data_IF_727562044725
#
_entry.id   IF_727562044725
#
_cell.length_a   1.000
_cell.length_b   1.000
_cell.length_c   1.000
_cell.angle_alpha   90.00
_cell.angle_beta   90.00
_cell.angle_gamma   90.00
#
_symmetry.space_group_name_H-M   'P 1'
#
loop_
_entity.id
_entity.type
_entity.pdbx_description
1 polymer ?
#
# COMPACT_ATOMS: atom_id res chain seq x y z
N UNK A 1 26.09 -5.76 -27.81
CA UNK A 1 27.35 -6.51 -26.66
C UNK A 1 26.52 -6.90 -25.54
N UNK A 2 26.20 -8.12 -25.61
CA UNK A 2 25.83 -8.44 -24.10
C UNK A 2 26.76 -8.44 -22.78
N UNK A 3 26.27 -7.74 -22.19
CA UNK A 3 26.78 -7.37 -20.72
C UNK A 3 26.14 -8.25 -19.85
N UNK A 4 27.03 -9.06 -19.48
CA UNK A 4 26.60 -9.95 -18.46
C UNK A 4 27.13 -9.29 -16.91
N UNK A 5 25.94 -9.15 -16.80
CA UNK A 5 25.79 -8.26 -15.47
C UNK A 5 25.66 -9.21 -14.42
N UNK A 6 26.46 -10.15 -14.03
CA UNK A 6 26.70 -11.18 -12.67
C UNK A 6 25.76 -11.00 -11.67
N UNK A 7 25.01 -9.60 -11.62
CA UNK A 7 24.34 -9.20 -10.28
C UNK A 7 23.20 -10.24 -10.12
N UNK A 8 21.92 -9.61 -11.07
CA UNK A 8 20.63 -9.83 -11.05
C UNK A 8 20.46 -11.45 -11.83
N UNK A 9 20.27 -12.49 -10.84
CA UNK A 9 19.29 -13.86 -11.78
C UNK A 9 18.34 -13.36 -12.84
N UNK A 10 18.22 -14.52 -13.99
CA UNK A 10 17.34 -14.05 -14.91
C UNK A 10 15.96 -14.43 -14.32
N UNK A 11 15.63 -15.71 -13.41
CA UNK A 11 14.46 -15.70 -12.50
C UNK A 11 14.66 -14.96 -11.28
N UNK A 12 13.52 -14.04 -10.72
CA UNK A 12 13.95 -12.93 -9.74
C UNK A 12 12.89 -14.32 -8.58
N UNK A 13 13.38 -13.90 -7.48
CA UNK A 13 12.62 -13.95 -6.30
C UNK A 13 11.54 -12.32 -5.94
N UNK A 14 10.62 -12.16 -5.90
CA UNK A 14 9.79 -11.01 -5.70
C UNK A 14 9.19 -10.89 -4.63
N UNK A 15 9.12 -10.29 -3.37
CA UNK A 15 8.62 -9.85 -2.29
C UNK A 15 8.15 -8.70 -2.21
N UNK A 16 6.58 -8.58 -2.30
CA UNK A 16 5.77 -7.41 -2.22
C UNK A 16 5.09 -7.74 -0.28
N UNK A 17 5.50 -6.21 0.38
CA UNK A 17 5.60 -6.24 1.90
C UNK A 17 4.23 -6.00 1.77
N UNK A 18 3.16 -5.89 2.49
CA UNK A 18 1.52 -5.58 2.99
C UNK A 18 1.67 -5.12 4.62
N UNK A 19 0.80 -4.15 4.42
CA UNK A 19 0.22 -4.66 6.24
C UNK A 19 -0.41 -5.86 6.20
N UNK A 20 -0.48 -5.77 7.62
CA UNK A 20 -0.84 -7.24 8.40
C UNK A 20 -2.65 -6.92 8.51
N UNK A 21 -3.14 -8.42 7.62
CA UNK A 21 -4.42 -8.50 7.33
C UNK A 21 -4.47 -8.87 6.25
N UNK A 22 -3.87 -7.42 5.30
CA UNK A 22 -4.06 -7.61 3.53
C UNK A 22 -3.43 -8.67 2.83
N UNK A 23 -2.43 -9.57 3.45
CA UNK A 23 -1.67 -10.50 2.56
C UNK A 23 -2.94 -11.52 1.30
N UNK A 24 -4.09 -11.96 1.78
CA UNK A 24 -4.82 -12.36 0.77
C UNK A 24 -5.16 -11.30 -0.17
N UNK A 25 -5.87 -10.67 0.29
CA UNK A 25 -6.22 -8.90 -0.60
C UNK A 25 -4.55 -8.65 -1.53
N UNK A 26 -3.85 -8.98 -1.23
CA UNK A 26 -2.45 -8.85 -2.56
C UNK A 26 -2.39 -9.52 -3.45
N UNK A 27 -2.61 -10.99 -2.40
CA UNK A 27 -2.43 -12.35 -3.52
C UNK A 27 -3.40 -11.99 -4.52
N UNK A 28 -4.89 -11.73 -4.13
CA UNK A 28 -5.75 -11.49 -5.31
C UNK A 28 -5.70 -10.72 -6.36
N UNK A 29 -5.49 -9.20 -5.93
CA UNK A 29 -4.48 -8.80 -6.33
C UNK A 29 -3.69 -8.89 -7.53
N UNK A 30 -2.44 -9.80 -7.08
CA UNK A 30 -1.43 -10.36 -7.96
C UNK A 30 -1.85 -11.27 -8.88
N UNK A 31 -2.82 -11.78 -8.60
CA UNK A 31 -3.10 -12.45 -9.52
C UNK A 31 -4.25 -12.17 -10.61
N UNK A 32 -4.99 -10.94 -10.35
CA UNK A 32 -5.13 -10.30 -11.15
C UNK A 32 -4.51 -9.67 -12.44
N UNK A 33 -2.92 -9.18 -11.77
CA UNK A 33 -2.30 -8.61 -12.22
C UNK A 33 -1.12 -9.71 -13.38
N UNK A 34 -1.43 -10.80 -12.67
CA UNK A 34 -1.16 -11.67 -13.71
C UNK A 34 0.12 -12.88 -13.14
N UNK A 35 -0.55 -12.54 -12.30
CA UNK A 35 0.89 -13.82 -10.76
C UNK A 35 -0.21 -14.67 -10.53
N UNK A 36 -0.23 -15.60 -10.82
CA UNK A 36 -1.08 -16.80 -9.93
C UNK A 36 -0.88 -17.88 -9.28
N UNK A 37 0.39 -18.05 -9.55
CA UNK A 37 1.01 -19.01 -8.36
C UNK A 37 2.01 -17.78 -6.92
N UNK A 38 1.37 -16.85 -6.38
CA UNK A 38 1.59 -16.37 -5.39
C UNK A 38 1.30 -16.81 -4.51
N UNK A 39 2.74 -16.65 -3.49
CA UNK A 39 2.34 -16.94 -1.88
C UNK A 39 2.38 -16.05 -1.15
N UNK A 40 1.72 -16.70 -0.06
CA UNK A 40 1.45 -15.61 1.01
C UNK A 40 2.91 -16.00 2.28
N UNK A 41 2.79 -14.94 2.91
CA UNK A 41 4.12 -14.93 3.78
C UNK A 41 3.81 -14.02 5.17
N UNK A 42 4.41 -13.88 6.36
CA UNK A 42 3.94 -13.20 6.94
C UNK A 42 4.31 -11.35 6.45
N UNK A 43 3.13 -10.69 6.31
CA UNK A 43 3.04 -9.29 6.09
C UNK A 43 3.23 -9.06 4.11
N UNK A 44 3.56 -10.08 3.76
CA UNK A 44 3.77 -10.02 2.26
C UNK A 44 3.76 -11.07 1.74
N UNK A 45 3.58 -11.37 -0.35
CA UNK A 45 3.29 -12.00 -0.84
C UNK A 45 4.48 -12.09 -1.52
N UNK A 46 5.01 -13.68 -1.81
CA UNK A 46 6.14 -14.19 -3.03
C UNK A 46 5.43 -14.53 -4.92
N UNK A 47 6.33 -14.30 -5.11
CA UNK A 47 5.91 -15.01 -6.67
C UNK A 47 7.74 -14.86 -7.45
N UNK A 48 7.53 -15.23 -8.37
CA UNK A 48 8.78 -15.81 -9.41
C UNK A 48 8.30 -14.34 -10.65
N UNK A 49 9.47 -14.31 -10.81
CA UNK A 49 9.39 -12.75 -12.06
C UNK A 49 10.76 -12.10 -13.26
N UNK A 50 10.30 -11.43 -13.39
CA UNK A 50 11.72 -10.83 -14.30
C UNK A 50 11.80 -9.63 -13.85
N UNK A 51 13.10 -9.02 -14.62
CA UNK A 51 13.21 -7.54 -14.14
C UNK A 51 12.04 -6.58 -14.70
N UNK A 52 11.60 -6.53 -15.24
CA UNK A 52 10.37 -6.29 -16.41
C UNK A 52 9.08 -6.38 -15.28
N UNK A 53 8.55 -6.96 -14.88
CA UNK A 53 7.98 -7.39 -13.67
C UNK A 53 8.08 -6.35 -12.13
N UNK A 54 9.48 -6.39 -12.26
CA UNK A 54 8.98 -5.03 -11.05
C UNK A 54 9.23 -3.30 -11.42
N UNK A 55 9.03 -3.20 -12.90
CA UNK A 55 8.65 -1.88 -12.79
C UNK A 55 7.29 -2.29 -13.39
N UNK A 56 6.63 -2.93 -13.64
CA UNK A 56 5.13 -3.01 -13.75
C UNK A 56 4.76 -2.66 -12.70
N UNK A 57 5.26 -3.89 -11.65
CA UNK A 57 4.58 -3.95 -10.39
C UNK A 57 3.97 -2.67 -9.02
N UNK A 58 5.66 -2.10 -9.43
CA UNK A 58 5.86 -1.01 -9.09
C UNK A 58 5.01 0.30 -9.51
N UNK A 59 4.61 0.12 -10.58
CA UNK A 59 3.81 1.11 -11.32
C UNK A 59 2.16 1.03 -10.58
N UNK A 60 1.60 -0.97 -10.78
CA UNK A 60 0.17 -0.80 -10.85
C UNK A 60 -0.08 -2.04 -9.43
N UNK A 61 0.63 -2.50 -8.82
CA UNK A 61 0.34 -2.81 -7.64
C UNK A 61 -0.50 -1.65 -6.48
N UNK A 62 -1.83 -1.70 -5.86
CA UNK A 62 -2.51 -0.73 -5.17
C UNK A 62 -1.71 -1.44 -4.04
N UNK A 63 -1.78 -2.70 -2.95
CA UNK A 63 -2.06 -3.36 -1.86
C UNK A 63 -0.53 -3.49 -1.03
N UNK A 64 0.51 -3.15 -1.98
CA UNK A 64 1.90 -3.48 -1.53
C UNK A 64 2.32 -1.96 -1.19
N UNK A 65 3.07 -2.15 0.18
CA UNK A 65 3.84 -0.77 0.60
C UNK A 65 5.58 -0.98 -0.14
N UNK A 66 6.35 -2.21 -0.25
CA UNK A 66 7.00 -2.32 -0.85
C UNK A 66 7.43 -3.35 -1.70
N UNK A 67 8.74 -3.26 -2.66
CA UNK A 67 9.11 -4.49 -3.82
C UNK A 67 10.13 -4.85 -3.48
N UNK A 68 10.35 -5.45 -3.06
CA UNK A 68 11.86 -6.31 -2.69
C UNK A 68 12.28 -7.63 -3.64
N UNK A 69 13.52 -7.38 -3.94
CA UNK A 69 14.38 -8.74 -5.39
C UNK A 69 15.69 -9.08 -4.22
N UNK A 70 15.00 -11.08 -4.16
CA UNK A 70 16.00 -11.23 -3.48
C UNK A 70 17.50 -11.12 -4.23
N UNK A 71 18.21 -10.93 -3.64
CA UNK A 71 19.28 -11.07 -3.85
C UNK A 71 20.84 -11.74 -3.24
N UNK A 72 20.38 -12.30 -2.10
CA UNK A 72 21.60 -13.58 -1.63
C UNK A 72 20.60 -14.43 -0.50
N UNK A 73 20.01 -15.95 -0.54
CA UNK A 73 19.83 -16.30 0.78
C UNK A 73 20.45 -17.88 1.52
N UNK A 74 20.79 -17.36 2.24
CA UNK A 74 21.72 -18.80 3.40
C UNK A 74 21.50 -18.59 4.45
N UNK A 75 22.09 -19.83 5.05
CA UNK A 75 22.25 -19.96 7.05
C UNK A 75 23.39 -19.86 7.29
N UNK A 76 23.23 -19.15 8.49
CA UNK A 76 24.40 -18.52 9.50
C UNK A 76 24.56 -19.26 10.98
N UNK A 77 25.09 -19.28 11.66
CA UNK A 77 25.48 -20.41 12.81
C UNK A 77 26.50 -19.30 13.40
N UNK A 78 26.96 -18.36 13.40
CA UNK A 78 27.64 -17.43 14.39
C UNK A 78 27.04 -16.06 13.56
N UNK A 79 27.44 -14.94 14.40
CA UNK A 79 27.28 -13.77 14.20
C UNK A 79 27.89 -13.21 12.59
N UNK A 80 29.64 -13.95 12.98
CA UNK A 80 30.44 -13.72 11.43
C UNK A 80 30.02 -14.08 10.61
N UNK A 81 29.58 -15.26 10.46
CA UNK A 81 29.11 -15.98 9.10
C UNK A 81 28.36 -14.62 8.20
N UNK A 82 27.39 -14.19 8.93
CA UNK A 82 26.31 -12.94 8.54
C UNK A 82 27.37 -12.14 7.28
N UNK A 83 28.29 -11.60 7.98
CA UNK A 83 29.55 -10.85 7.28
C UNK A 83 30.16 -11.36 6.31
N UNK A 84 30.75 -12.58 6.68
CA UNK A 84 31.52 -13.16 5.27
C UNK A 84 30.67 -13.83 4.50
N UNK A 85 29.55 -13.71 4.62
CA UNK A 85 28.78 -14.72 3.12
C UNK A 85 28.67 -13.24 2.36
N UNK A 86 28.04 -12.12 3.27
CA UNK A 86 27.71 -10.62 2.78
C UNK A 86 28.98 -10.27 2.26
N UNK A 87 30.11 -10.42 2.70
CA UNK A 87 31.58 -9.89 1.34
C UNK A 87 31.83 -11.05 0.84
N UNK A 88 31.33 -11.94 0.58
CA UNK A 88 31.60 -12.99 -0.96
C UNK A 88 30.57 -12.42 -2.22
N UNK A 89 29.48 -11.72 -1.66
CA UNK A 89 28.87 -10.97 -3.09
C UNK A 89 29.71 -9.43 -3.63
N UNK A 90 29.17 -9.70 -5.08
CA UNK A 90 30.11 -8.93 -5.88
C UNK A 90 29.02 -7.39 -5.52
N UNK A 91 28.96 -6.66 -4.89
CA UNK A 91 28.06 -5.41 -4.51
C UNK A 91 28.04 -4.17 -5.38
N UNK A 92 28.85 -4.26 -5.84
CA UNK A 92 29.47 -3.34 -7.03
C UNK A 92 28.53 -3.70 -8.43
N UNK A 93 28.06 -4.98 -8.62
CA UNK A 93 27.40 -5.45 -9.45
C UNK A 93 25.72 -5.08 -9.76
N UNK A 94 25.51 -4.55 -8.24
CA UNK A 94 23.78 -4.04 -8.12
C UNK A 94 23.84 -2.84 -8.50
N UNK A 95 24.79 -2.09 -7.66
CA UNK A 95 24.98 -0.32 -7.82
C UNK A 95 26.37 0.35 -7.58
N UNK A 96 26.22 1.64 -8.03
CA UNK A 96 27.65 2.28 -8.32
C UNK A 96 28.51 2.79 -7.15
N UNK A 97 29.45 3.46 -6.75
CA UNK A 97 30.00 3.31 -5.58
C UNK A 97 29.45 4.65 -5.76
N UNK A 98 29.30 5.52 -6.57
CA UNK A 98 28.50 6.91 -6.11
C UNK A 98 27.14 7.11 -5.63
N UNK A 99 26.28 6.04 -5.02
CA UNK A 99 24.73 5.74 -4.92
C UNK A 99 24.95 5.86 -3.06
N UNK A 100 24.10 6.53 -2.84
CA UNK A 100 24.02 6.67 -1.32
C UNK A 100 22.95 5.21 -0.77
N UNK A 101 23.22 4.66 0.18
CA UNK A 101 22.78 3.84 0.94
C UNK A 101 22.59 3.65 2.21
N UNK A 102 21.48 2.65 2.62
CA UNK A 102 21.06 2.00 3.47
C UNK A 102 20.86 0.58 4.19
N UNK A 103 21.21 -0.38 4.88
CA UNK A 103 20.61 -1.34 5.51
C UNK A 103 19.54 -1.22 6.43
N UNK A 104 18.69 -2.22 6.40
CA UNK A 104 17.14 -1.59 7.28
C UNK A 104 16.73 -3.27 7.06
N UNK A 105 15.94 -3.43 7.76
CA UNK A 105 14.97 -5.06 7.88
C UNK A 105 14.16 -5.52 9.14
N UNK A 106 14.19 -6.97 9.34
CA UNK A 106 13.70 -7.12 10.70
C UNK A 106 14.78 -8.53 10.74
N UNK A 107 14.51 -8.41 12.01
CA UNK A 107 16.01 -9.35 12.77
C UNK A 107 15.14 -10.26 13.66
N UNK A 108 14.97 -11.73 13.53
CA UNK A 108 14.49 -12.80 14.40
C UNK A 108 15.14 -13.90 14.75
N UNK A 109 16.05 -13.63 15.23
CA UNK A 109 16.89 -14.73 15.28
C UNK A 109 17.88 -14.37 16.98
N UNK A 110 17.85 -15.66 17.48
CA UNK A 110 18.68 -16.08 18.62
C UNK A 110 20.20 -15.50 18.64
N UNK A 111 20.94 -15.82 17.20
CA UNK A 111 21.84 -15.99 16.73
C UNK A 111 22.65 -14.14 17.65
N UNK A 112 22.00 -13.31 17.25
CA UNK A 112 22.34 -12.03 17.36
C UNK A 112 21.96 -11.31 18.78
N UNK A 113 22.52 -11.17 20.06
CA UNK A 113 22.20 -10.57 21.10
C UNK A 113 21.87 -8.88 20.83
N UNK A 114 22.00 -8.53 19.98
CA UNK A 114 21.58 -6.93 19.65
C UNK A 114 20.89 -7.33 18.55
N UNK A 115 19.68 -6.91 17.87
CA UNK A 115 18.94 -6.74 16.43
C UNK A 115 19.67 -5.36 15.85
N UNK A 116 20.44 -4.66 16.36
CA UNK A 116 20.79 -3.36 15.08
C UNK A 116 22.18 -4.28 14.58
N UNK A 117 22.85 -4.83 15.45
CA UNK A 117 24.23 -5.30 14.87
C UNK A 117 24.57 -5.87 13.67
N UNK A 118 23.43 -6.86 13.19
CA UNK A 118 22.94 -7.41 12.07
C UNK A 118 23.59 -6.32 10.81
N UNK A 119 23.13 -5.35 10.37
CA UNK A 119 22.53 -4.53 9.68
C UNK A 119 24.32 -4.04 9.81
N UNK A 120 24.66 -3.92 10.81
CA UNK A 120 26.36 -3.10 10.63
C UNK A 120 27.39 -4.05 10.12
N UNK A 121 27.01 -5.53 10.15
CA UNK A 121 27.39 -6.35 9.59
C UNK A 121 27.63 -6.59 8.19
N UNK A 122 26.65 -6.26 7.67
CA UNK A 122 25.86 -6.40 6.02
C UNK A 122 26.86 -4.96 5.30
N UNK A 123 26.64 -3.73 6.21
CA UNK A 123 27.08 -2.26 5.83
C UNK A 123 28.40 -2.33 5.55
N UNK A 124 29.32 -3.31 6.62
CA UNK A 124 30.61 -3.45 6.59
C UNK A 124 31.07 -3.65 5.39
N UNK A 125 30.32 -5.36 5.27
CA UNK A 125 30.69 -6.29 4.01
C UNK A 125 30.60 -5.47 2.63
N UNK A 126 29.86 -4.68 2.69
CA UNK A 126 29.15 -3.66 1.49
C UNK A 126 30.77 -2.84 1.27
N UNK A 127 30.77 -1.43 2.33
CA UNK A 127 31.61 -0.94 2.16
C UNK A 127 33.01 -1.36 1.68
N UNK A 128 33.39 -2.67 2.67
CA UNK A 128 34.96 -3.52 2.73
C UNK A 128 34.73 -3.69 0.71
N UNK A 129 34.01 -4.22 0.41
CA UNK A 129 34.01 -4.43 -0.96
C UNK A 129 34.13 -3.33 -2.13
N UNK A 130 33.45 -1.95 -1.80
CA UNK A 130 33.96 -1.34 -2.40
C UNK A 130 34.85 -0.70 -2.06
N UNK A 131 35.82 -0.45 -1.46
CA UNK A 131 37.02 -0.13 -1.06
C UNK A 131 37.93 -0.92 -1.99
N UNK A 132 37.65 -2.34 -1.89
CA UNK A 132 38.93 -3.54 -2.62
C UNK A 132 38.87 -3.22 -3.94
N UNK A 133 37.66 -2.83 -4.65
CA UNK A 133 37.26 -3.18 -5.83
C UNK A 133 37.30 -1.44 -6.85
N UNK A 134 37.14 -0.40 -6.49
CA UNK A 134 37.12 0.99 -6.28
C UNK A 134 38.74 1.61 -5.52
N UNK A 135 38.95 1.47 -4.27
CA UNK A 135 39.43 2.20 -3.85
C UNK A 135 38.94 3.37 -2.63
N UNK A 136 37.31 3.25 -3.15
CA UNK A 136 36.28 4.56 -2.35
C UNK A 136 35.60 3.56 -1.74
N UNK A 137 34.75 4.25 -1.29
CA UNK A 137 33.24 3.98 -0.08
C UNK A 137 31.82 4.91 -0.46
N UNK A 138 30.46 4.06 -0.58
CA UNK A 138 29.27 4.40 -0.70
C UNK A 138 29.14 5.26 0.40
N UNK A 139 28.42 6.25 0.27
CA UNK A 139 27.95 6.60 1.16
C UNK A 139 26.69 6.25 2.19
N UNK A 140 26.19 6.82 3.35
CA UNK A 140 25.51 6.29 3.96
C UNK A 140 23.95 7.28 4.23
N UNK A 141 23.04 6.80 3.97
CA UNK A 141 22.07 7.92 4.47
C UNK A 141 20.67 7.23 4.40
N UNK A 142 20.45 6.96 5.70
CA UNK A 142 19.45 6.58 6.55
C UNK A 142 17.93 6.71 6.48
N UNK A 143 17.94 8.49 6.12
CA UNK A 143 16.44 8.59 5.92
C UNK A 143 15.83 8.18 4.81
N UNK A 144 16.35 8.70 3.46
CA UNK A 144 16.38 8.47 2.00
C UNK A 144 17.43 8.08 1.09
N UNK A 145 18.01 6.59 1.40
CA UNK A 145 19.04 6.44 0.78
C UNK A 145 18.35 6.10 -1.01
N UNK A 146 19.31 6.18 -1.65
CA UNK A 146 19.05 5.65 -3.29
C UNK A 146 19.04 4.08 -3.56
N UNK A 147 19.69 3.40 -2.72
CA UNK A 147 19.54 2.45 -2.77
C UNK A 147 19.78 1.80 -0.79
N UNK A 148 18.38 0.89 -0.94
CA UNK A 148 18.04 0.40 0.54
C UNK A 148 18.29 -1.27 0.31
N UNK A 149 18.84 -1.80 1.08
CA UNK A 149 19.12 -3.32 1.31
C UNK A 149 18.33 -3.44 2.66
N UNK A 150 17.33 -4.71 2.00
CA UNK A 150 16.08 -5.23 3.20
C UNK A 150 17.06 -6.58 3.98
N UNK A 151 17.79 -6.71 5.07
CA UNK A 151 17.99 -7.70 5.70
C UNK A 151 16.76 -8.31 6.04
N UNK A 152 16.63 -9.68 6.12
CA UNK A 152 15.55 -10.19 6.84
C UNK A 152 16.32 -11.56 7.60
N UNK A 153 16.11 -11.63 8.62
CA UNK A 153 16.48 -12.70 9.60
C UNK A 153 15.42 -13.57 10.36
N UNK A 154 15.48 -14.78 9.91
CA UNK A 154 14.47 -15.44 10.76
C UNK A 154 15.02 -17.11 11.27
N UNK A 155 15.49 -17.18 12.70
CA UNK A 155 15.85 -18.12 13.21
C UNK A 155 17.72 -18.12 12.54
N UNK A 156 17.94 -18.89 11.89
CA UNK A 156 19.37 -18.70 11.17
C UNK A 156 19.24 -18.50 9.71
N UNK A 157 18.13 -18.30 8.96
CA UNK A 157 18.06 -18.46 7.51
C UNK A 157 17.93 -16.29 7.58
N UNK A 158 18.91 -16.20 6.40
CA UNK A 158 19.25 -14.69 5.73
C UNK A 158 18.88 -14.77 4.76
N UNK A 159 17.62 -13.54 4.65
CA UNK A 159 17.56 -13.36 3.33
C UNK A 159 17.92 -12.05 3.22
N UNK A 160 18.91 -12.01 1.99
CA UNK A 160 19.19 -10.31 1.47
C UNK A 160 18.43 -9.90 0.25
N UNK A 161 18.03 -8.75 0.77
CA UNK A 161 16.97 -8.31 -0.75
C UNK A 161 17.17 -6.78 -0.92
N UNK A 162 16.81 -6.55 -1.84
CA UNK A 162 16.85 -4.77 -2.52
C UNK A 162 15.34 -4.30 -2.73
N UNK A 163 15.52 -2.90 -2.08
CA UNK A 163 14.49 -2.18 -2.30
C UNK A 163 14.20 -1.75 -3.63
N UNK A 164 13.21 -2.18 -4.18
CA UNK A 164 13.03 -1.46 -5.63
C UNK A 164 12.25 -0.43 -6.01
N UNK A 165 11.32 -0.04 -4.97
CA UNK A 165 10.08 0.36 -4.88
C UNK A 165 11.22 2.43 -4.01
N UNK A 166 12.02 2.56 -3.34
CA UNK A 166 12.57 2.95 -2.21
C UNK A 166 11.46 3.76 -1.36
N UNK A 167 10.99 4.60 -0.97
CA UNK A 167 9.97 5.42 -0.18
C UNK A 167 8.88 4.13 -0.93
N UNK A 168 7.77 4.01 1.23
CA UNK A 168 7.05 3.73 0.78
C UNK A 168 6.02 3.49 -0.97
N UNK A 169 5.06 2.54 -1.39
CA UNK A 169 4.64 3.16 -2.42
C UNK A 169 3.54 3.65 -2.09
N UNK A 170 2.97 4.02 -0.41
CA UNK A 170 1.66 4.38 -0.37
C UNK A 170 2.04 6.34 -0.63
N UNK A 171 3.35 6.57 -0.91
CA UNK A 171 3.45 7.80 -1.26
C UNK A 171 3.41 7.79 -3.06
N UNK A 172 1.78 7.92 -3.03
CA UNK A 172 1.40 7.68 -4.67
C UNK A 172 2.50 9.14 -5.27
N UNK A 173 2.22 10.32 -4.78
CA UNK A 173 2.74 11.16 -5.52
C UNK A 173 1.20 12.62 -5.68
N UNK A 174 0.06 11.58 -5.85
CA UNK A 174 -0.71 12.46 -5.88
C UNK A 174 -1.44 13.66 -4.47
N UNK A 175 -1.23 13.33 -3.53
CA UNK A 175 -1.28 13.70 -2.00
C UNK A 175 -0.08 15.16 -1.89
N UNK A 176 -0.39 15.94 -2.53
CA UNK A 176 -0.31 17.63 -1.94
C UNK A 176 -0.38 18.08 -1.00
N UNK A 177 -1.84 17.96 -0.24
CA UNK A 177 -2.14 18.28 1.16
C UNK A 177 -3.18 17.33 1.94
N UNK A 178 -2.48 17.14 3.39
CA UNK A 178 -3.54 16.09 4.28
C UNK A 178 -3.76 16.58 5.18
N UNK A 179 -4.80 16.02 5.47
CA UNK A 179 -5.57 16.50 7.03
C UNK A 179 -4.36 15.86 8.07
N UNK A 180 -5.33 15.73 9.14
CA UNK A 180 -4.24 15.52 10.32
C UNK A 180 -4.32 14.52 11.25
N UNK A 181 -4.99 13.57 10.10
CA UNK A 181 -4.76 12.00 10.37
C UNK A 181 -5.38 11.08 8.95
N UNK A 182 -5.03 11.24 8.03
CA UNK A 182 -5.28 11.00 6.86
C UNK A 182 -5.42 9.36 6.59
N UNK A 183 -6.42 8.81 6.18
CA UNK A 183 -6.07 7.10 5.65
C UNK A 183 -4.77 6.67 5.12
N UNK A 184 -3.76 6.00 5.08
CA UNK A 184 -2.90 5.29 4.61
C UNK A 184 -3.51 4.71 3.12
N UNK A 185 -2.89 5.53 1.72
CA UNK A 185 -3.31 4.90 0.52
C UNK A 185 -3.30 3.80 0.21
N UNK A 186 -1.95 2.94 0.57
CA UNK A 186 -2.13 1.28 0.48
C UNK A 186 -3.33 0.53 1.14
N UNK A 187 -3.51 1.44 2.27
CA UNK A 187 -5.10 0.91 3.58
C UNK A 187 -5.89 1.24 2.89
N UNK A 188 -6.15 2.05 1.97
CA UNK A 188 -7.26 2.60 1.27
C UNK A 188 -7.56 1.95 0.40
N UNK A 189 -6.73 1.39 -0.17
CA UNK A 189 -6.96 0.66 -1.51
C UNK A 189 -7.18 -1.07 -1.33
N UNK A 190 -6.71 -1.38 -0.60
CA UNK A 190 -6.50 -2.59 0.10
C UNK A 190 -8.31 -3.00 0.83
N UNK A 191 -8.67 -1.98 1.36
CA UNK A 191 -9.94 -1.88 2.03
C UNK A 191 -10.87 -1.90 1.00
N UNK A 192 -10.94 -1.22 -0.21
CA UNK A 192 -11.59 -0.87 -1.16
C UNK A 192 -11.70 -2.47 -2.13
N UNK A 193 -10.86 -3.09 -2.40
CA UNK A 193 -10.77 -4.36 -3.14
C UNK A 193 -11.12 -5.25 -1.94
N UNK A 194 -11.12 -5.62 -0.41
CA UNK A 194 -11.36 -6.43 0.77
C UNK A 194 -13.06 -6.07 0.94
N UNK A 195 -13.45 -5.07 -0.13
CA UNK A 195 -14.95 -4.92 0.68
C UNK A 195 -15.64 -5.44 -0.28
N UNK A 196 -15.37 -5.60 -1.46
CA UNK A 196 -16.12 -6.74 -2.65
C UNK A 196 -16.45 -5.62 -3.43
N UNK A 197 -16.49 -4.11 -3.20
CA UNK A 197 -17.32 -2.93 -4.46
C UNK A 197 -16.79 -3.94 -5.93
N UNK A 198 -18.21 -3.52 -6.51
CA UNK A 198 -18.11 -4.42 -8.05
C UNK A 198 -17.64 -3.19 -8.84
N UNK A 199 -17.37 -2.22 -8.55
CA UNK A 199 -16.86 -0.67 -9.39
C UNK A 199 -17.48 -0.24 -10.15
N UNK A 200 -19.09 -0.48 -9.95
CA UNK A 200 -20.07 -0.08 -10.57
C UNK A 200 -21.29 0.61 -10.48
N UNK A 201 -21.34 -0.38 -8.78
CA UNK A 201 -22.72 0.53 -8.11
C UNK A 201 -21.37 1.79 -7.99
N UNK A 202 -22.35 2.93 -7.44
CA UNK A 202 -22.47 4.61 -6.96
C UNK A 202 -20.95 4.21 -5.38
N UNK A 203 -19.98 4.98 -5.18
CA UNK A 203 -19.03 5.12 -4.31
C UNK A 203 -19.44 6.18 -3.60
N UNK A 204 -19.72 5.90 -2.42
CA UNK A 204 -20.02 7.04 -1.09
C UNK A 204 -18.85 7.20 0.15
N UNK A 205 -18.80 7.95 -0.41
CA UNK A 205 -17.34 8.79 1.25
C UNK A 205 -17.79 9.47 2.23
N UNK A 206 -19.39 9.95 3.30
CA UNK A 206 -19.90 10.79 3.69
C UNK A 206 -18.78 11.34 4.60
N UNK A 207 -17.64 10.79 4.75
CA UNK A 207 -16.79 11.58 5.73
C UNK A 207 -14.88 11.64 4.82
N UNK A 208 -15.43 12.20 3.79
CA UNK A 208 -14.40 11.78 2.86
C UNK A 208 -12.44 12.89 3.36
N UNK A 209 -12.57 13.76 4.06
CA UNK A 209 -11.48 14.18 4.50
C UNK A 209 -10.75 14.69 3.01
N UNK A 210 -9.51 14.29 3.49
CA UNK A 210 -8.36 14.79 2.21
C UNK A 210 -9.18 13.85 0.35
N UNK A 211 -10.09 13.06 0.65
CA UNK A 211 -10.76 12.07 -0.62
C UNK A 211 -9.70 10.99 -1.07
N UNK A 212 -8.82 10.64 -0.17
CA UNK A 212 -7.96 8.98 -0.83
C UNK A 212 -9.15 8.30 -0.74
N UNK A 213 -10.08 7.78 0.20
CA UNK A 213 -10.69 6.64 -0.60
C UNK A 213 -11.89 6.97 -1.89
N UNK A 214 -12.07 8.14 -2.12
CA UNK A 214 -12.76 8.23 -3.67
C UNK A 214 -11.45 8.40 -4.60
N UNK A 215 -10.29 8.77 -4.49
CA UNK A 215 -9.32 9.07 -5.01
C UNK A 215 -8.88 7.11 -5.94
N UNK A 216 -8.65 6.65 -4.70
CA UNK A 216 -8.42 5.11 -4.85
C UNK A 216 -9.30 4.09 -5.07
N UNK A 217 -10.39 4.52 -4.90
CA UNK A 217 -11.72 3.81 -5.86
C UNK A 217 -11.68 4.42 -7.04
N UNK A 218 -11.63 5.88 -7.70
CA UNK A 218 -11.87 6.00 -8.84
C UNK A 218 -10.60 5.75 -9.79
N UNK A 219 -9.24 5.23 -8.52
CA UNK A 219 -8.06 4.56 -9.75
C UNK A 219 -8.27 3.06 -9.99
N UNK A 220 -8.97 2.59 -9.21
CA UNK A 220 -9.28 1.19 -9.27
C UNK A 220 -10.19 0.77 -10.28
N UNK A 221 -11.49 2.09 -10.45
CA UNK A 221 -12.84 1.69 -10.87
C UNK A 221 -12.27 1.63 -12.54
N UNK A 222 -11.27 2.73 -12.50
CA UNK A 222 -10.78 3.00 -14.37
C UNK A 222 -9.23 2.08 -14.72
N UNK A 223 -9.38 1.86 -14.06
CA UNK A 223 -7.62 0.91 -14.20
C UNK A 223 -6.49 1.60 -14.45
N UNK A 224 -6.60 2.63 -13.95
CA UNK A 224 -5.63 3.71 -13.99
C UNK A 224 -4.60 3.25 -12.89
N UNK A 225 -2.79 2.66 -13.36
CA UNK A 225 -2.14 2.95 -12.07
C UNK A 225 -2.28 3.37 -10.90
N UNK A 226 -2.12 2.28 -9.56
CA UNK A 226 -2.04 3.69 -8.42
C UNK A 226 -0.91 4.37 -8.17
N UNK A 227 0.19 4.21 -8.89
CA UNK A 227 1.49 4.78 -8.38
C UNK A 227 2.16 5.70 -10.02
N UNK A 228 1.11 5.86 -10.28
CA UNK A 228 1.05 6.65 -12.06
C UNK A 228 1.86 8.21 -12.03
N UNK A 229 1.18 9.09 -10.75
CA UNK A 229 1.95 10.26 -10.29
C UNK A 229 3.25 9.80 -9.53
N UNK A 230 3.52 8.72 -9.09
CA UNK A 230 4.92 8.72 -8.69
C UNK A 230 6.20 8.83 -9.54
N UNK A 231 7.02 9.64 -8.35
CA UNK A 231 8.56 10.29 -9.68
C UNK A 231 9.32 9.43 -9.04
N UNK A 232 9.92 9.16 -8.24
CA UNK A 232 11.15 8.54 -7.40
C UNK A 232 10.65 6.95 -7.44
N UNK A 233 11.89 5.78 -8.01
CA UNK A 233 11.73 4.79 -7.72
C UNK A 233 13.53 4.29 -7.64
N UNK A 234 14.00 3.36 -6.68
CA UNK A 234 14.74 2.95 -6.24
C UNK A 234 15.52 2.11 -7.18
N UNK A 235 14.54 1.48 -7.88
CA UNK A 235 15.30 0.64 -9.14
C UNK A 235 16.04 1.48 -10.04
N UNK A 236 15.84 2.88 -10.41
CA UNK A 236 16.59 3.34 -11.79
C UNK A 236 18.13 3.81 -10.88
N UNK A 237 18.33 3.37 -10.01
CA UNK A 237 19.40 2.90 -9.31
C UNK A 237 20.06 2.10 -9.16
N UNK A 238 19.97 0.64 -9.42
CA UNK A 238 20.55 -0.12 -10.08
C UNK A 238 20.62 -0.52 -11.48
N UNK A 239 22.18 -1.16 -11.90
CA UNK A 239 22.83 -1.52 -12.44
C UNK A 239 22.25 -1.76 -13.87
N UNK A 240 21.12 -2.59 -13.43
CA UNK A 240 20.11 -3.29 -14.33
C UNK A 240 19.14 -2.63 -15.12
N UNK A 241 19.21 -1.26 -14.57
CA UNK A 241 17.70 -0.36 -15.16
C UNK A 241 17.87 -0.49 -16.63
N UNK A 242 17.05 -0.54 -17.05
CA UNK A 242 16.29 -0.55 -18.59
C UNK A 242 15.34 0.73 -18.63
N UNK A 243 16.05 1.50 -19.50
CA UNK A 243 15.23 3.45 -19.50
C UNK A 243 14.10 3.03 -20.32
N UNK A 244 14.63 1.79 -21.58
CA UNK A 244 13.71 2.18 -22.51
C UNK A 244 12.51 1.14 -22.25
N UNK A 245 12.83 0.10 -21.40
CA UNK A 245 11.53 -0.55 -21.19
C UNK A 245 10.60 -0.31 -19.64
N UNK A 246 11.34 0.97 -19.06
CA UNK A 246 10.44 1.46 -18.10
C UNK A 246 9.50 2.28 -18.93
N UNK A 247 10.14 3.35 -19.60
CA UNK A 247 9.39 4.32 -20.60
C UNK A 247 8.20 3.43 -21.24
N UNK A 248 8.94 2.51 -22.02
CA UNK A 248 7.40 1.55 -22.60
C UNK A 248 6.67 1.11 -21.65
N UNK A 249 6.70 0.83 -20.62
CA UNK A 249 5.63 -0.03 -19.40
C UNK A 249 4.95 1.75 -18.64
N UNK A 250 5.63 2.51 -18.83
CA UNK A 250 5.56 3.97 -18.07
C UNK A 250 4.07 4.35 -19.29
N UNK A 251 4.67 4.39 -20.17
CA UNK A 251 3.76 5.10 -21.26
C UNK A 251 2.49 4.30 -21.67
N UNK A 252 2.87 2.79 -21.44
CA UNK A 252 1.55 1.98 -21.82
C UNK A 252 0.34 2.32 -20.74
N UNK A 253 1.12 2.61 -19.70
CA UNK A 253 0.14 3.17 -18.61
C UNK A 253 -0.91 4.19 -18.64
N UNK A 254 0.21 5.41 -19.22
CA UNK A 254 -0.94 6.32 -19.82
C UNK A 254 -1.35 6.53 -20.44
N UNK A 255 -1.73 5.42 -21.39
CA UNK A 255 -2.58 5.14 -22.37
C UNK A 255 -3.72 4.26 -21.88
N UNK A 256 -3.53 4.40 -20.44
CA UNK A 256 -5.00 3.69 -19.81
C UNK A 256 -6.12 5.19 -20.00
N UNK A 257 -6.39 5.32 -20.18
CA UNK A 257 -7.65 6.37 -20.54
C UNK A 257 -9.07 5.73 -20.29
N UNK A 258 -9.87 5.49 -18.92
CA UNK A 258 -11.25 5.46 -18.94
C UNK A 258 -12.08 6.26 -18.24
N UNK A 259 -13.45 6.31 -18.92
CA UNK A 259 -14.35 6.91 -17.88
C UNK A 259 -14.73 6.58 -16.68
N UNK A 260 -14.63 6.99 -15.62
CA UNK A 260 -15.83 6.47 -14.33
C UNK A 260 -16.63 5.57 -14.70
N UNK A 261 -16.75 4.53 -14.26
CA UNK A 261 -17.84 3.28 -14.74
C UNK A 261 -19.33 3.58 -13.69
N UNK A 262 -18.99 4.25 -12.79
CA UNK A 262 -20.06 4.96 -11.77
C UNK A 262 -20.26 6.19 -11.53
N UNK A 263 -20.56 6.70 -10.68
CA UNK A 263 -20.73 7.76 -9.85
C UNK A 263 -19.48 7.84 -8.26
N UNK A 264 -18.96 8.68 -8.34
CA UNK A 264 -18.05 9.03 -6.91
C UNK A 264 -18.52 10.06 -6.17
N UNK A 265 -18.84 10.03 -4.93
CA UNK A 265 -19.39 10.96 -4.13
C UNK A 265 -18.94 11.06 -3.18
N UNK A 266 -18.23 12.05 -2.82
CA UNK A 266 -17.86 12.67 -1.52
C UNK A 266 -18.43 13.84 -0.53
N UNK A 267 -18.34 13.62 0.89
CA UNK A 267 -18.59 14.77 1.48
C UNK A 267 -17.95 14.91 2.56
N UNK A 268 -17.49 16.08 3.40
CA UNK A 268 -17.11 16.38 4.73
C UNK A 268 -17.79 17.54 5.15
N UNK A 269 -17.57 17.51 6.90
CA UNK A 269 -18.56 19.32 7.21
C UNK A 269 -17.32 20.00 7.06
N UNK A 270 -16.05 19.85 7.18
CA UNK A 270 -15.18 21.08 6.55
C UNK A 270 -14.45 21.30 5.26
N UNK A 271 -14.86 22.37 5.08
CA UNK A 271 -14.98 22.90 3.47
C UNK A 271 -13.48 22.71 3.02
N UNK A 272 -12.55 23.18 4.36
CA UNK A 272 -10.84 22.93 4.31
C UNK A 272 -10.67 21.54 3.42
N UNK A 273 -11.29 20.83 4.18
CA UNK A 273 -10.99 19.02 3.74
C UNK A 273 -11.42 19.11 2.65
N UNK A 274 -12.49 19.53 1.79
CA UNK A 274 -13.29 19.45 0.43
C UNK A 274 -12.00 19.90 -0.30
N UNK A 275 -11.86 21.88 0.15
CA UNK A 275 -10.90 21.95 -1.04
C UNK A 275 -9.07 20.99 -0.90
N UNK A 276 -8.76 20.58 -0.09
CA UNK A 276 -7.65 19.80 0.00
C UNK A 276 -7.84 18.48 -1.02
N UNK A 277 -9.39 17.56 -0.87
CA UNK A 277 -9.75 16.67 -1.63
C UNK A 277 -9.85 17.26 -3.09
N UNK A 278 -10.08 18.22 -3.24
CA UNK A 278 -9.96 18.51 -4.57
C UNK A 278 -8.85 19.11 -5.63
N UNK A 279 -8.32 19.39 -4.67
CA UNK A 279 -6.30 19.38 -4.61
C UNK A 279 -5.96 18.46 -5.28
N UNK A 280 -6.06 17.20 -4.48
CA UNK A 280 -5.15 16.44 -4.86
C UNK A 280 -6.23 15.06 -5.95
N UNK A 281 -7.39 15.57 -6.62
CA UNK A 281 -7.63 15.23 -7.70
C UNK A 281 -7.00 15.87 -8.73
N UNK A 282 -6.56 16.85 -8.71
CA UNK A 282 -6.61 17.73 -9.80
C UNK A 282 -5.64 17.36 -10.97
N UNK A 283 -4.69 16.41 -10.05
CA UNK A 283 -3.95 15.23 -11.35
C UNK A 283 -4.58 14.61 -12.24
N UNK A 284 -5.52 14.06 -12.19
CA UNK A 284 -6.34 12.93 -12.67
C UNK A 284 -7.45 13.69 -13.43
N UNK A 285 -7.32 12.99 -14.83
CA UNK A 285 -8.59 12.83 -15.52
C UNK A 285 -9.72 12.84 -15.72
N UNK A 286 -10.19 11.92 -14.49
CA UNK A 286 -11.45 11.43 -13.38
C UNK A 286 -11.63 12.64 -12.59
N UNK A 287 -11.07 13.17 -12.17
CA UNK A 287 -10.59 14.34 -10.85
C UNK A 287 -11.78 15.14 -11.06
N UNK A 288 -12.53 15.73 -12.44
CA UNK A 288 -13.75 16.86 -12.65
C UNK A 288 -15.14 15.92 -12.31
N UNK A 289 -15.03 14.57 -12.40
CA UNK A 289 -16.03 13.91 -12.36
C UNK A 289 -16.40 13.03 -10.80
N UNK A 290 -15.43 13.48 -10.08
CA UNK A 290 -15.93 13.30 -8.33
C UNK A 290 -16.18 13.92 -8.03
N UNK A 291 -17.64 14.39 -7.47
CA UNK A 291 -18.82 14.88 -7.01
C UNK A 291 -18.36 15.10 -5.62
N UNK A 292 -17.71 16.51 -4.71
CA UNK A 292 -17.70 16.71 -3.29
C UNK A 292 -17.94 18.06 -2.82
N UNK A 293 -18.40 17.48 -2.10
CA UNK A 293 -19.32 18.86 -1.38
C UNK A 293 -19.13 18.71 0.37
N UNK A 294 -18.88 20.31 0.58
CA UNK A 294 -19.01 20.62 2.40
C UNK A 294 -20.01 20.93 3.06
N UNK A 295 -20.57 19.46 3.43
CA UNK A 295 -21.61 18.82 4.25
C UNK A 295 -21.86 18.31 5.35
N UNK A 296 -22.43 18.48 6.10
CA UNK A 296 -22.05 16.82 7.22
C UNK A 296 -23.05 15.79 6.43
N UNK A 297 -23.01 14.64 6.77
CA UNK A 297 -23.16 13.67 6.22
C UNK A 297 -24.63 13.05 6.16
N UNK A 298 -25.51 13.56 7.10
CA UNK A 298 -26.90 13.61 7.25
C UNK A 298 -27.43 14.72 6.17
N UNK A 299 -26.79 15.59 5.52
CA UNK A 299 -27.12 16.16 4.54
C UNK A 299 -26.27 16.08 3.16
N UNK A 300 -25.78 15.09 3.06
CA UNK A 300 -25.01 14.82 1.80
C UNK A 300 -26.34 14.40 0.49
N UNK A 301 -25.54 14.76 -0.31
CA UNK A 301 -26.24 14.26 -1.56
C UNK A 301 -26.54 12.93 -2.09
N UNK A 302 -28.24 12.43 -1.76
CA UNK A 302 -27.73 10.71 -1.52
C UNK A 302 -27.71 9.98 -3.49
N UNK A 303 -27.63 9.35 -3.73
CA UNK A 303 -27.27 8.51 -4.99
C UNK A 303 -28.79 7.84 -5.45
N UNK A 304 -29.54 8.17 -6.32
CA UNK A 304 -30.46 6.72 -6.58
C UNK A 304 -29.94 5.59 -7.08
N UNK A 305 -30.67 4.92 -6.80
CA UNK A 305 -30.53 3.28 -6.65
C UNK A 305 -29.56 3.01 -5.68
N UNK A 306 -28.99 1.21 -5.63
CA UNK A 306 -27.43 1.35 -4.89
C UNK A 306 -26.37 2.10 -5.23
N UNK A 307 -25.94 1.57 -3.24
CA UNK A 307 -24.95 2.61 -3.10
C UNK A 307 -23.95 1.89 -2.03
N UNK A 308 -22.71 1.94 -2.70
CA UNK A 308 -21.84 1.43 -1.81
C UNK A 308 -21.11 2.42 -1.26
N UNK A 309 -21.03 2.89 0.57
CA UNK A 309 -20.43 3.52 1.12
C UNK A 309 -19.33 2.86 1.95
N UNK A 310 -18.41 3.61 1.87
CA UNK A 310 -16.80 3.12 2.45
C UNK A 310 -16.33 4.40 3.02
N UNK A 311 -16.21 4.24 4.53
CA UNK A 311 -15.99 5.79 5.02
C UNK A 311 -14.95 5.27 6.22
N UNK A 312 -14.11 6.30 6.67
CA UNK A 312 -13.34 6.24 7.82
C UNK A 312 -13.24 7.46 8.54
N UNK A 313 -15.01 7.43 9.51
CA UNK A 313 -15.34 8.61 10.46
C UNK A 313 -14.27 9.09 11.19
N UNK A 314 -14.76 9.93 11.34
CA UNK A 314 -13.51 10.83 12.70
C UNK A 314 -13.98 9.84 14.10
N UNK A 315 -12.36 9.41 14.89
CA UNK A 315 -12.33 8.76 15.73
C UNK A 315 -11.33 9.19 17.04
N UNK A 316 -11.45 9.54 18.06
CA UNK A 316 -10.56 9.26 18.94
C UNK A 316 -10.39 10.86 19.44
N UNK A 317 -10.94 11.76 19.39
CA UNK A 317 -10.47 13.14 20.34
C UNK A 317 -11.62 13.02 21.68
N UNK A 318 -13.15 12.88 21.75
CA UNK A 318 -13.84 12.13 22.83
C UNK A 318 -15.03 11.37 22.70
N UNK A 319 -14.27 10.23 23.65
CA UNK A 319 -15.47 9.00 23.61
C UNK A 319 -17.04 9.21 23.39
N UNK A 320 -17.43 10.34 24.10
CA UNK A 320 -18.94 10.47 23.86
C UNK A 320 -19.48 11.19 22.71
N UNK A 321 -18.26 11.73 22.39
CA UNK A 321 -18.72 12.63 20.82
C UNK A 321 -18.61 11.69 19.85
N UNK A 322 -18.08 10.67 19.55
CA UNK A 322 -17.64 9.34 19.03
C UNK A 322 -18.73 8.69 19.19
N UNK A 323 -19.75 8.30 20.15
CA UNK A 323 -20.48 7.23 20.71
C UNK A 323 -22.06 7.90 19.89
N UNK A 324 -22.36 9.59 20.14
CA UNK A 324 -23.22 9.89 19.51
C UNK A 324 -23.26 9.94 18.12
N UNK A 325 -22.14 10.58 17.46
CA UNK A 325 -21.77 10.55 15.92
C UNK A 325 -21.86 9.36 15.62
N UNK A 326 -21.85 8.05 15.70
CA UNK A 326 -22.05 6.84 15.25
C UNK A 326 -23.18 6.42 15.41
N UNK A 327 -24.22 6.28 16.20
CA UNK A 327 -25.41 6.30 16.62
C UNK A 327 -26.27 7.00 15.65
N UNK A 328 -26.05 8.56 15.76
CA UNK A 328 -26.52 9.27 14.38
C UNK A 328 -25.95 8.43 12.75
N UNK A 329 -24.97 8.38 12.73
CA UNK A 329 -24.68 7.89 11.40
C UNK A 329 -24.95 6.46 11.37
N UNK A 330 -25.70 5.52 12.03
CA UNK A 330 -26.17 3.98 11.94
C UNK A 330 -27.67 4.49 11.50
N UNK A 331 -28.33 5.39 12.27
CA UNK A 331 -29.57 5.82 12.14
C UNK A 331 -29.51 6.31 10.90
N UNK A 332 -28.91 7.15 10.42
CA UNK A 332 -29.25 7.63 9.00
C UNK A 332 -28.84 6.81 7.91
N UNK A 333 -27.63 5.47 7.87
CA UNK A 333 -27.38 4.23 7.13
C UNK A 333 -28.66 3.85 7.04
N UNK A 334 -29.18 3.40 8.12
CA UNK A 334 -30.99 2.60 8.45
C UNK A 334 -32.14 2.84 7.41
N UNK A 335 -32.30 4.29 8.12
CA UNK A 335 -33.69 5.12 7.23
C UNK A 335 -33.33 5.62 6.19
N UNK A 336 -32.00 6.19 5.37
CA UNK A 336 -31.93 7.14 4.13
C UNK A 336 -31.18 6.35 3.31
N UNK A 337 -30.52 5.23 3.45
CA UNK A 337 -30.07 4.24 2.38
C UNK A 337 -30.69 3.12 2.28
N UNK A 338 -31.48 2.79 1.63
CA UNK A 338 -33.03 2.17 1.06
C UNK A 338 -32.23 0.91 0.68
N UNK A 339 -30.72 0.46 -0.21
CA UNK A 339 -30.58 -0.53 -0.91
C UNK A 339 -28.91 -0.34 -0.79
N UNK A 340 -28.21 -0.99 -0.63
CA UNK A 340 -26.51 -0.71 -0.36
C UNK A 340 -25.72 -1.54 0.34
N UNK A 341 -24.34 -1.12 0.26
CA UNK A 341 -23.19 -1.68 1.73
C UNK A 341 -22.59 -0.98 2.13
N UNK A 342 -22.26 -0.59 3.34
CA UNK A 342 -21.92 0.47 4.11
C UNK A 342 -20.44 -0.51 4.69
N UNK A 343 -19.25 0.54 4.41
CA UNK A 343 -17.92 -0.47 4.78
C UNK A 343 -16.72 0.92 5.50
N UNK A 344 -16.91 0.41 7.00
CA UNK A 344 -16.71 1.53 7.96
C UNK A 344 -15.13 0.87 8.47
N UNK A 345 -14.50 1.84 8.33
CA UNK A 345 -13.06 1.33 8.97
C UNK A 345 -12.87 2.23 10.75
N UNK A 346 -12.72 1.93 11.95
CA UNK A 346 -12.52 2.64 13.08
C UNK A 346 -11.86 2.27 13.96
N UNK A 347 -10.83 2.65 14.54
CA UNK A 347 -10.24 2.35 15.69
C UNK A 347 -11.19 2.03 17.48
N UNK A 348 -12.18 3.12 17.24
CA UNK A 348 -13.59 3.30 17.88
C UNK A 348 -14.63 1.89 18.55
N UNK A 349 -14.05 1.16 19.31
CA UNK A 349 -14.77 -0.26 19.08
C UNK A 349 -16.32 0.12 19.61
N UNK A 350 -16.38 1.15 21.04
CA UNK A 350 -17.66 1.35 21.12
C UNK A 350 -18.51 2.36 20.17
N UNK A 351 -17.98 2.95 19.47
CA UNK A 351 -18.59 3.93 18.49
C UNK A 351 -19.05 2.91 17.11
N UNK A 352 -18.20 1.74 17.08
CA UNK A 352 -19.04 0.96 16.03
C UNK A 352 -19.94 -0.27 16.45
N UNK A 353 -19.99 0.07 17.65
CA UNK A 353 -21.42 -0.92 17.87
C UNK A 353 -22.37 -0.11 18.02
N UNK A 354 -22.02 1.59 18.45
CA UNK A 354 -23.28 2.48 18.65
C UNK A 354 -24.26 2.98 17.17
N UNK A 355 -23.26 2.11 15.67
CA UNK A 355 -23.90 2.58 14.39
C UNK A 355 -25.50 1.34 14.89
N UNK A 356 -25.50 0.46 15.67
CA UNK A 356 -26.78 -0.29 15.86
C UNK A 356 -27.43 -1.24 15.03
N UNK A 357 -26.29 -1.41 13.88
CA UNK A 357 -26.48 -2.31 12.88
C UNK A 357 -25.76 -3.58 12.67
N UNK A 358 -26.34 -5.09 12.20
CA UNK A 358 -25.60 -5.78 12.67
C UNK A 358 -24.32 -6.13 11.66
N UNK A 359 -23.18 -6.25 11.56
CA UNK A 359 -22.42 -6.30 10.66
C UNK A 359 -22.31 -7.80 9.81
N UNK A 360 -22.33 -8.02 8.63
CA UNK A 360 -21.69 -9.48 8.08
C UNK A 360 -20.76 -9.83 7.94
N UNK A 361 -19.52 -8.96 8.16
CA UNK A 361 -17.85 -8.97 8.17
C UNK A 361 -16.98 -8.20 9.12
N UNK A 362 -16.44 -8.42 9.73
CA UNK A 362 -15.43 -7.90 11.09
C UNK A 362 -14.02 -8.42 10.85
N UNK A 363 -13.01 -7.70 10.42
CA UNK A 363 -12.07 -7.74 9.74
C UNK A 363 -10.57 -6.95 10.41
N UNK A 364 -10.43 -7.44 11.53
CA UNK A 364 -9.11 -6.57 12.18
C UNK A 364 -8.23 -5.87 11.25
N UNK A 365 -7.65 -4.36 11.39
CA UNK A 365 -6.88 -4.29 10.32
C UNK A 365 -6.15 -3.45 11.07
N UNK A 366 -4.75 -2.67 10.31
CA UNK A 366 -3.93 -1.25 10.98
C UNK A 366 -4.16 -0.19 10.39
N UNK A 367 -4.55 0.89 10.43
CA UNK A 367 -3.90 2.24 9.80
C UNK A 367 -2.80 2.52 10.59
N UNK A 368 -1.64 2.56 10.29
CA UNK A 368 -0.28 3.31 10.63
C UNK A 368 -0.26 2.12 11.97
N UNK A 369 0.02 2.89 13.18
CA UNK A 369 0.03 2.15 14.19
C UNK A 369 -1.46 2.35 14.79
N UNK A 370 -2.46 2.13 14.64
CA UNK A 370 -3.63 2.07 14.96
C UNK A 370 -4.43 0.96 15.28
N UNK A 371 -4.66 0.31 15.79
CA UNK A 371 -5.01 -1.13 15.89
C UNK A 371 -6.97 -0.21 15.24
N UNK A 372 -7.55 -1.04 14.31
CA UNK A 372 -8.60 -0.74 13.74
C UNK A 372 -9.32 -2.09 13.33
N UNK A 373 -10.78 -1.97 13.36
CA UNK A 373 -11.92 -2.24 12.85
C UNK A 373 -12.37 -2.37 11.51
N UNK A 374 -12.89 -3.50 10.92
CA UNK A 374 -13.35 -3.37 8.87
C UNK A 374 -14.26 -3.88 9.48
N UNK A 375 -15.41 -3.16 9.30
CA UNK A 375 -17.31 -3.73 9.25
C UNK A 375 -17.94 -3.41 8.43
N UNK A 376 -18.24 -4.63 7.48
CA UNK A 376 -19.10 -4.41 6.55
C UNK A 376 -20.58 -4.61 7.05
N UNK A 377 -21.63 -3.37 6.34
CA UNK A 377 -22.60 -4.16 6.63
C UNK A 377 -23.90 -3.96 5.57
N UNK A 378 -24.59 -4.89 5.55
CA UNK A 378 -25.51 -4.82 4.37
C UNK A 378 -27.15 -4.22 4.65
N UNK A 379 -27.43 -3.33 3.76
CA UNK A 379 -28.51 -1.87 4.20
C UNK A 379 -29.57 -2.47 2.99
N UNK A 380 -31.49 -2.25 3.19
CA UNK A 380 -31.89 -2.97 2.78
C UNK A 380 -32.86 -2.24 3.41
N UNK A 381 -34.26 -1.78 2.81
CA UNK A 381 -35.61 -1.51 3.05
C UNK A 381 -36.04 -2.83 3.94
N UNK A 382 -36.61 -2.35 5.32
CA UNK A 382 -37.42 -3.39 5.97
C UNK A 382 -36.81 -4.56 7.15
N UNK A 383 -37.27 -5.23 7.52
CA UNK A 383 -36.60 -5.70 8.48
C UNK A 383 -36.34 -6.90 7.63
N UNK A 384 -34.88 -7.77 7.85
CA UNK A 384 -34.10 -8.96 7.28
C UNK A 384 -35.19 -10.13 7.29
N UNK A 385 -36.14 -10.62 6.21
CA UNK A 385 -36.30 -12.09 6.84
C UNK A 385 -34.99 -13.23 7.03
N UNK A 386 -35.54 -13.52 8.28
CA UNK A 386 -34.04 -15.15 8.62
C UNK A 386 -34.77 -15.82 7.57
N UNK A 387 -33.07 -16.09 6.88
CA UNK A 387 -33.71 -17.39 6.10
C UNK A 387 -33.77 -18.62 6.77
N UNK A 388 -34.66 -18.97 6.62
CA UNK A 388 -34.96 -20.60 6.92
C UNK A 388 -34.21 -21.21 6.80
N UNK A 389 -33.63 -22.08 7.67
CA UNK A 389 -32.11 -23.16 7.97
C UNK A 389 -32.82 -24.09 6.56
#
# INVERSE_FOLDING_TARGET
MNGNTDGFKKELIITLKCFFGFEETLKEELKELGYPDAKILNRAVQIKGKWKDIYYLNLHSRCSISILVEIASFKIKTENDLYQEAAKMKWSSYFDVNKTFAVKGAIYSDVFKNTHYPYLLVKDAIVDHFRDVTGDRPDIEIKRPQVLIDLYVSNNQVTISVNTSGNPLFQRGYRIDAGEAPINEVVAASLIRMSGWDRKTTLMDPFCGSGTLLIEGALLATGIPSNIERQHYAFKNFKNFDEELWNSTYNSALRIVRSLPCKILGSDISDEMVLKSRRNLRGFSFGRFVEISAKPFNEATKPEGPVFILSNPPYGQRLELDEELYEEFGSWLKHEIKDGTACIISSSEEGLKSIGLKHSKKVKVYNGNLDCSFRIYSLFEGKRKEAIA
#
